data_IF_141538240914
#
_entry.id   IF_141538240914
#
_cell.length_a   1.000
_cell.length_b   1.000
_cell.length_c   1.000
_cell.angle_alpha   90.00
_cell.angle_beta   90.00
_cell.angle_gamma   90.00
#
_symmetry.space_group_name_H-M   'P 1'
#
loop_
_entity.id
_entity.type
_entity.pdbx_description
1 polymer ?
#
# COMPACT_ATOMS: atom_id res chain seq x y z
N UNK A 1 18.73 7.34 21.17
CA UNK A 1 19.64 6.29 20.59
C UNK A 1 20.10 6.65 19.53
N UNK A 2 21.09 6.65 18.65
CA UNK A 2 21.87 7.05 17.52
C UNK A 2 20.89 5.81 16.51
N UNK A 3 20.81 6.45 15.19
CA UNK A 3 20.00 5.15 14.13
C UNK A 3 20.92 4.58 13.11
N UNK A 4 20.98 3.05 13.34
CA UNK A 4 22.14 2.62 12.45
C UNK A 4 21.99 2.98 11.00
N UNK A 5 20.62 3.23 10.68
CA UNK A 5 19.90 3.51 8.87
C UNK A 5 18.81 4.71 9.62
N UNK A 6 19.09 5.44 8.87
CA UNK A 6 18.24 6.67 9.11
C UNK A 6 16.74 6.71 8.51
N UNK A 7 15.64 7.49 8.77
CA UNK A 7 14.48 7.59 8.69
C UNK A 7 14.19 7.49 7.40
N UNK A 8 14.92 8.56 7.03
CA UNK A 8 14.51 8.70 5.40
C UNK A 8 15.07 7.85 4.44
N UNK A 9 16.13 6.97 4.62
CA UNK A 9 17.07 6.16 3.91
C UNK A 9 15.75 4.81 4.12
N UNK A 10 15.37 4.46 5.05
CA UNK A 10 14.42 3.67 5.42
C UNK A 10 12.95 3.63 4.52
N UNK A 11 12.65 4.78 4.63
CA UNK A 11 11.34 5.62 3.65
C UNK A 11 11.55 5.64 2.32
N UNK A 12 12.46 5.72 2.04
CA UNK A 12 12.73 5.73 0.75
C UNK A 12 12.73 4.33 0.02
N UNK A 13 13.31 3.28 0.75
CA UNK A 13 13.63 2.17 0.03
C UNK A 13 11.57 1.52 0.30
N UNK A 14 10.92 1.77 1.62
CA UNK A 14 9.73 1.73 1.56
C UNK A 14 8.80 2.13 0.10
N UNK A 15 9.26 3.36 -0.13
CA UNK A 15 8.57 3.82 -1.33
C UNK A 15 9.02 3.39 -2.53
N UNK A 16 10.25 2.56 -2.99
CA UNK A 16 10.45 2.14 -4.15
C UNK A 16 9.96 0.10 -4.01
N UNK A 17 9.49 0.12 -2.92
CA UNK A 17 9.04 -1.51 -2.56
C UNK A 17 7.33 -1.15 -2.71
N UNK A 18 6.48 -0.13 -2.52
CA UNK A 18 5.49 0.22 -2.74
C UNK A 18 5.24 0.77 -4.02
N UNK A 19 6.08 1.52 -4.79
CA UNK A 19 6.26 1.58 -5.89
C UNK A 19 5.95 1.05 -7.15
N UNK A 20 7.07 -0.38 -6.40
CA UNK A 20 6.96 -1.44 -7.82
C UNK A 20 5.91 -2.36 -7.31
N UNK A 21 4.84 -2.39 -6.38
CA UNK A 21 3.54 -2.56 -5.99
C UNK A 21 2.71 -2.77 -6.84
N UNK A 22 2.97 -0.98 -7.12
CA UNK A 22 2.08 0.20 -8.30
C UNK A 22 2.41 -0.16 -8.98
N UNK A 23 3.29 -0.45 -9.78
CA UNK A 23 3.60 -1.05 -11.15
C UNK A 23 3.42 -2.43 -11.54
N UNK A 24 3.11 -3.46 -10.29
CA UNK A 24 2.90 -5.03 -10.79
C UNK A 24 1.50 -4.68 -10.82
N UNK A 25 0.76 -3.89 -10.16
CA UNK A 25 -1.09 -3.29 -10.45
C UNK A 25 -1.71 -3.39 -11.61
N UNK A 26 -0.49 -1.96 -12.77
CA UNK A 26 -0.24 -1.98 -14.15
C UNK A 26 -0.22 -3.33 -14.78
N UNK A 27 1.26 -4.06 -14.40
CA UNK A 27 1.12 -5.48 -15.31
C UNK A 27 0.41 -6.72 -15.25
N UNK A 28 0.12 -6.59 -13.83
CA UNK A 28 -0.70 -7.76 -13.50
C UNK A 28 -1.98 -7.70 -13.40
N UNK A 29 -2.72 -6.59 -13.92
CA UNK A 29 -3.98 -5.71 -13.59
C UNK A 29 -5.04 -7.47 -14.32
N UNK A 30 -4.97 -7.24 -15.19
CA UNK A 30 -6.38 -8.74 -15.39
C UNK A 30 -5.60 -10.39 -14.45
N UNK A 31 -4.67 -10.00 -14.07
CA UNK A 31 -4.74 -11.39 -13.07
C UNK A 31 -5.23 -11.24 -11.68
N UNK A 32 -5.01 -9.82 -11.37
CA UNK A 32 -5.16 -9.05 -10.33
C UNK A 32 -7.12 -8.94 -9.91
N UNK A 33 -7.93 -9.14 -10.93
CA UNK A 33 -8.85 -8.86 -10.52
C UNK A 33 -10.03 -9.36 -10.30
N UNK A 34 -9.61 -10.92 -10.36
CA UNK A 34 -10.33 -11.93 -9.72
C UNK A 34 -10.14 -12.15 -8.17
N UNK A 35 -9.34 -10.80 -7.58
CA UNK A 35 -9.56 -10.46 -6.28
C UNK A 35 -10.26 -9.27 -5.72
N UNK A 36 -11.00 -8.62 -6.86
CA UNK A 36 -12.10 -7.94 -6.77
C UNK A 36 -13.13 -8.43 -6.59
N UNK A 37 -14.32 -8.04 -4.99
CA UNK A 37 -15.52 -9.63 -4.83
C UNK A 37 -16.73 -8.72 -6.02
N UNK A 38 -17.35 -9.68 -6.42
CA UNK A 38 -18.45 -9.24 -7.09
C UNK A 38 -19.41 -7.95 -7.01
N UNK A 39 -19.15 -7.96 -5.53
CA UNK A 39 -19.92 -6.98 -5.27
C UNK A 39 -19.55 -5.69 -5.49
N UNK A 40 -18.34 -5.35 -5.73
CA UNK A 40 -17.90 -4.07 -5.84
C UNK A 40 -17.52 -3.59 -7.59
N UNK A 41 -18.61 -2.81 -8.10
CA UNK A 41 -18.86 -2.67 -9.14
C UNK A 41 -17.36 -1.99 -9.97
N UNK A 42 -16.95 -2.46 -11.47
CA UNK A 42 -15.85 -1.34 -11.91
C UNK A 42 -13.99 -2.88 -12.00
N UNK A 43 -14.55 -3.78 -11.27
CA UNK A 43 -13.61 -4.80 -11.83
C UNK A 43 -12.20 -4.43 -11.41
N UNK A 44 -11.82 -4.78 -13.07
CA UNK A 44 -9.77 -3.96 -13.06
C UNK A 44 -9.82 -2.68 -12.54
N UNK A 45 -11.04 -1.69 -13.00
CA UNK A 45 -10.79 -0.29 -12.62
C UNK A 45 -9.64 -0.19 -11.48
N UNK A 46 -10.50 -0.87 -10.18
CA UNK A 46 -9.96 -0.53 -9.00
C UNK A 46 -8.54 -1.30 -8.77
N UNK A 47 -8.39 -2.24 -9.86
CA UNK A 47 -6.64 -2.68 -9.52
C UNK A 47 -5.81 -1.21 -10.19
N UNK A 48 -6.70 -0.35 -10.90
CA UNK A 48 -5.59 0.57 -11.72
C UNK A 48 -5.80 1.57 -10.60
N UNK A 49 -6.69 1.97 -10.11
CA UNK A 49 -6.69 3.03 -9.19
C UNK A 49 -5.25 2.74 -8.00
N UNK A 50 -5.49 1.64 -7.48
CA UNK A 50 -4.94 0.96 -6.32
C UNK A 50 -3.31 1.13 -6.90
N UNK A 51 -3.32 0.82 -8.11
CA UNK A 51 -1.74 1.19 -8.69
C UNK A 51 -1.23 2.66 -8.44
N UNK A 52 -2.21 3.32 -8.75
CA UNK A 52 -2.01 5.12 -9.29
C UNK A 52 -1.54 5.29 -7.66
N UNK A 53 -2.67 4.83 -6.46
CA UNK A 53 -2.32 5.39 -5.35
C UNK A 53 -1.28 4.76 -4.69
N UNK A 54 -0.69 3.87 -5.17
CA UNK A 54 0.33 3.24 -4.30
C UNK A 54 1.19 3.93 -5.23
N UNK A 55 1.86 4.16 -6.07
CA UNK A 55 2.25 5.02 -6.96
C UNK A 55 2.81 6.41 -6.43
N UNK A 56 1.87 6.92 -6.47
CA UNK A 56 1.51 8.58 -6.14
C UNK A 56 1.86 8.72 -4.70
N UNK A 57 2.04 7.52 -3.95
CA UNK A 57 2.06 7.44 -2.61
C UNK A 57 3.88 7.61 -2.42
N UNK A 58 4.43 6.29 -2.97
CA UNK A 58 5.87 6.67 -3.14
C UNK A 58 6.32 7.73 -3.74
N UNK A 59 5.96 8.10 -4.95
CA UNK A 59 6.51 10.10 -5.69
C UNK A 59 6.55 10.62 -4.19
N UNK A 60 5.58 10.75 -3.54
CA UNK A 60 5.18 12.05 -2.27
C UNK A 60 6.37 11.04 -1.10
N UNK A 61 6.76 10.11 -0.99
CA UNK A 61 8.18 10.11 0.17
C UNK A 61 9.18 9.78 -0.42
N UNK A 62 9.41 9.95 -1.76
CA UNK A 62 10.58 10.11 -2.51
C UNK A 62 11.09 11.38 -2.64
N UNK A 63 10.15 12.42 -2.90
CA UNK A 63 10.38 13.79 -3.19
C UNK A 63 10.31 14.63 -1.70
N UNK A 64 9.86 13.93 -0.30
CA UNK A 64 9.51 14.36 0.76
C UNK A 64 8.36 15.79 0.85
N UNK A 65 7.20 15.15 0.14
CA UNK A 65 6.28 16.18 -0.27
C UNK A 65 4.89 16.31 0.31
N UNK A 66 4.05 16.28 1.06
CA UNK A 66 3.15 15.69 1.86
C UNK A 66 3.11 14.43 2.24
N UNK A 67 3.89 13.89 2.91
CA UNK A 67 4.31 12.74 2.68
C UNK A 67 3.87 12.06 3.96
N UNK A 68 3.22 13.00 4.94
CA UNK A 68 2.14 12.53 6.19
C UNK A 68 1.27 12.22 5.40
N UNK A 69 0.77 13.06 5.03
CA UNK A 69 -0.92 12.54 4.14
C UNK A 69 -1.01 11.29 3.62
N UNK A 70 0.04 11.38 2.44
CA UNK A 70 -0.29 10.33 1.66
C UNK A 70 0.27 8.89 2.19
N UNK A 71 0.95 8.81 3.41
CA UNK A 71 1.15 7.82 4.17
C UNK A 71 0.60 7.14 4.91
N UNK A 72 -0.75 8.19 5.71
CA UNK A 72 -1.97 7.93 5.93
C UNK A 72 -3.02 7.64 5.23
N UNK A 73 -2.96 7.91 4.02
CA UNK A 73 -4.26 7.85 3.06
C UNK A 73 -3.59 6.27 2.21
N UNK A 74 -2.42 6.07 2.14
CA UNK A 74 -2.12 5.01 1.93
C UNK A 74 -2.21 3.89 2.93
N UNK A 75 -2.46 3.71 4.27
CA UNK A 75 -2.61 3.41 5.44
C UNK A 75 -4.15 3.14 5.22
N UNK A 76 -4.71 3.86 5.63
CA UNK A 76 -6.07 3.84 5.29
C UNK A 76 -6.69 2.88 4.29
N UNK A 77 -6.05 3.18 2.89
CA UNK A 77 -6.48 2.16 1.81
C UNK A 77 -6.01 0.69 1.72
N UNK A 78 -5.20 0.45 2.65
CA UNK A 78 -4.37 -1.06 2.84
C UNK A 78 -5.17 -1.70 4.03
N UNK A 79 -5.71 -0.59 4.85
CA UNK A 79 -7.02 -1.29 5.89
C UNK A 79 -8.28 -1.91 5.63
N UNK A 80 -8.14 -1.14 4.73
CA UNK A 80 -9.93 -1.24 3.83
C UNK A 80 -9.68 -2.71 3.03
N UNK A 81 -8.38 -2.22 2.73
CA UNK A 81 -8.50 -3.69 1.86
C UNK A 81 -8.55 -5.22 2.95
N UNK A 82 -7.31 -5.10 4.05
CA UNK A 82 -7.83 -6.24 4.50
C UNK A 82 -9.15 -6.49 4.88
N UNK A 83 -9.98 -5.14 5.17
CA UNK A 83 -11.21 -5.73 6.26
C UNK A 83 -12.17 -5.98 4.96
N UNK A 84 -11.94 -5.14 3.68
CA UNK A 84 -13.17 -5.80 2.75
C UNK A 84 -12.74 -6.62 1.42
N UNK A 85 -11.87 -7.08 1.20
CA UNK A 85 -10.73 -7.94 0.17
C UNK A 85 -10.70 -9.21 0.86
N UNK A 86 -9.58 -9.02 1.62
CA UNK A 86 -8.43 -9.90 2.48
C UNK A 86 -9.02 -11.08 3.63
N UNK A 87 -9.74 -10.43 3.90
CA UNK A 87 -10.67 -11.23 5.21
C UNK A 87 -11.69 -12.15 5.07
N UNK A 88 -12.04 -12.40 3.75
CA UNK A 88 -12.46 -13.30 3.29
C UNK A 88 -12.01 -14.33 2.57
N UNK A 89 -11.21 -14.05 2.29
CA UNK A 89 -9.59 -15.04 2.28
C UNK A 89 -9.23 -15.87 2.87
N UNK A 90 -9.50 -15.09 4.21
CA UNK A 90 -9.27 -16.06 5.46
C UNK A 90 -9.67 -17.74 6.17
N UNK A 91 -10.74 -17.04 5.25
CA UNK A 91 -12.10 -18.27 5.67
C UNK A 91 -11.43 -19.38 4.90
N UNK A 92 -10.29 -19.13 4.15
CA UNK A 92 -10.00 -20.39 3.12
C UNK A 92 -8.47 -20.48 3.24
N UNK A 93 -8.04 -20.08 4.20
CA UNK A 93 -7.39 -20.19 5.43
C UNK A 93 -5.90 -19.07 4.70
N UNK A 94 -6.61 -18.78 3.96
CA UNK A 94 -5.34 -17.63 2.79
C UNK A 94 -5.14 -16.19 3.30
N UNK A 95 -4.13 -16.33 4.80
CA UNK A 95 -4.03 -14.75 5.58
C UNK A 95 -2.78 -14.35 4.84
N UNK A 96 -1.98 -14.43 4.15
CA UNK A 96 -0.91 -13.87 3.83
C UNK A 96 -1.19 -12.46 3.35
N UNK A 97 -1.92 -12.07 2.64
CA UNK A 97 -2.21 -10.84 2.09
C UNK A 97 -2.94 -9.67 3.33
N UNK A 98 -3.73 -10.64 4.17
CA UNK A 98 -3.94 -9.62 5.23
C UNK A 98 -2.91 -9.64 6.50
N UNK A 99 -1.60 -10.04 6.49
CA UNK A 99 -0.28 -10.15 7.12
C UNK A 99 0.33 -8.99 6.28
N UNK A 100 0.78 -9.25 5.42
CA UNK A 100 1.37 -7.93 4.23
C UNK A 100 0.82 -7.24 4.45
N UNK A 101 -0.54 -6.65 4.19
CA UNK A 101 -1.45 -5.60 3.96
C UNK A 101 -0.86 -4.71 5.26
N UNK A 102 -1.04 -5.47 6.31
CA UNK A 102 -1.42 -4.94 7.38
C UNK A 102 -0.27 -4.28 7.95
N UNK A 103 0.72 -4.95 7.76
CA UNK A 103 2.35 -4.83 8.12
C UNK A 103 2.97 -3.67 7.12
N UNK A 104 2.44 -3.45 5.66
CA UNK A 104 2.55 -2.50 5.17
C UNK A 104 2.00 -1.04 5.61
N UNK A 105 0.96 -1.18 6.08
CA UNK A 105 0.01 -0.09 6.88
C UNK A 105 0.69 0.40 7.72
N UNK A 106 1.12 -0.55 8.79
CA UNK A 106 1.72 0.23 9.91
C UNK A 106 3.16 1.15 9.52
N UNK A 107 3.74 0.08 8.48
CA UNK A 107 5.00 0.98 8.21
C UNK A 107 4.46 2.01 7.60
N UNK A 108 3.72 2.59 6.54
CA UNK A 108 3.14 3.54 6.28
C UNK A 108 3.30 4.85 7.31
N UNK A 109 2.46 4.54 8.54
CA UNK A 109 2.07 5.06 9.60
C UNK A 109 3.47 5.66 10.27
N UNK A 110 4.45 4.34 10.76
CA UNK A 110 5.62 5.12 10.87
C UNK A 110 6.58 5.65 9.97
N UNK A 111 6.43 5.83 8.88
CA UNK A 111 7.01 6.37 7.86
C UNK A 111 6.68 8.17 8.00
N UNK A 112 4.92 8.41 7.57
CA UNK A 112 4.16 9.09 8.39
C UNK A 112 4.29 9.68 9.11
N UNK A 113 4.54 9.32 10.24
CA UNK A 113 5.07 9.98 11.51
C UNK A 113 6.21 10.45 11.91
N UNK A 114 7.44 10.12 10.72
CA UNK A 114 9.02 10.56 10.48
C UNK A 114 9.03 12.00 9.66
N UNK A 115 8.11 11.94 8.93
CA UNK A 115 8.38 12.89 8.15
C UNK A 115 7.94 14.92 8.77
N UNK A 116 8.67 15.23 8.35
CA UNK A 116 8.47 16.99 8.90
C UNK A 116 6.85 17.44 8.03
N UNK A 117 6.22 17.03 7.35
CA UNK A 117 4.91 17.90 6.85
C UNK A 117 4.08 16.38 6.16
#
# INVERSE_FOLDING_TARGET
MKQLISSRIAGIIYALAIGSFGVLHFVNAEEMKSGVPDYIPGGIVWIYITGTCLILAAIAIIINKATRLACYLLAAMLLIFVFTIHLKHLVNGNYTNILKDTAMAMAAILVGNTASE
#
